data_IF_754057052702
#
_entry.id   IF_754057052702
#
_cell.length_a   1.000
_cell.length_b   1.000
_cell.length_c   1.000
_cell.angle_alpha   90.00
_cell.angle_beta   90.00
_cell.angle_gamma   90.00
#
_symmetry.space_group_name_H-M   'P 1'
#
loop_
_entity.id
_entity.type
_entity.pdbx_description
1 polymer ?
#
# COMPACT_ATOMS: atom_id res chain seq x y z
N UNK A 1 -15.55 15.58 -17.42
CA UNK A 1 -15.24 14.33 -17.27
C UNK A 1 -16.23 13.63 -16.30
N UNK A 2 -16.82 12.40 -16.42
CA UNK A 2 -17.84 12.04 -15.58
C UNK A 2 -17.09 11.21 -14.33
N UNK A 3 -17.81 10.76 -13.50
CA UNK A 3 -17.20 9.65 -12.56
C UNK A 3 -16.56 8.77 -13.18
N UNK A 4 -17.75 7.98 -13.71
CA UNK A 4 -17.04 6.78 -15.06
C UNK A 4 -16.18 6.71 -15.76
N UNK A 5 -16.32 8.19 -16.53
CA UNK A 5 -14.91 8.31 -17.04
C UNK A 5 -13.67 8.39 -16.18
N UNK A 6 -13.19 8.67 -15.24
CA UNK A 6 -12.50 8.58 -14.33
C UNK A 6 -12.31 7.14 -14.10
N UNK A 7 -13.20 6.56 -13.34
CA UNK A 7 -12.75 5.14 -13.14
C UNK A 7 -12.33 4.10 -14.25
N UNK A 8 -13.11 4.21 -15.13
CA UNK A 8 -12.80 3.59 -16.57
C UNK A 8 -11.02 3.99 -16.89
N UNK A 9 -10.37 5.21 -16.47
CA UNK A 9 -9.36 5.60 -17.15
C UNK A 9 -8.34 4.79 -15.87
N UNK A 10 -8.86 5.19 -14.23
CA UNK A 10 -7.70 4.38 -13.53
C UNK A 10 -7.66 2.95 -13.91
N UNK A 11 -8.99 2.28 -13.93
CA UNK A 11 -8.92 0.91 -14.32
C UNK A 11 -7.78 0.59 -15.30
N UNK A 12 -7.73 1.49 -16.30
CA UNK A 12 -7.27 1.34 -17.88
C UNK A 12 -5.53 1.12 -17.51
N UNK A 13 -5.40 2.37 -16.79
CA UNK A 13 -3.94 2.98 -15.78
C UNK A 13 -3.16 1.30 -15.24
N UNK A 14 -4.52 0.99 -14.05
CA UNK A 14 -3.95 -0.12 -13.61
C UNK A 14 -3.35 -1.24 -14.36
N UNK A 15 -4.54 -1.61 -15.05
CA UNK A 15 -4.37 -2.75 -15.71
C UNK A 15 -2.91 -2.75 -17.04
N UNK A 16 -2.72 -1.36 -17.62
CA UNK A 16 -1.48 -1.67 -18.17
C UNK A 16 -0.28 -1.56 -17.14
N UNK A 17 -0.07 -0.90 -15.96
CA UNK A 17 0.63 -1.16 -14.86
C UNK A 17 0.97 -2.54 -14.29
N UNK A 18 -0.10 -3.59 -14.09
CA UNK A 18 -0.06 -4.39 -13.65
C UNK A 18 1.32 -5.46 -14.90
N UNK A 19 0.37 -5.18 -15.85
CA UNK A 19 1.51 -6.60 -16.96
C UNK A 19 2.96 -5.38 -16.90
N UNK A 20 3.54 -4.76 -16.33
CA UNK A 20 4.62 -4.32 -16.36
C UNK A 20 5.65 -4.84 -14.59
N UNK A 21 4.55 -4.99 -13.91
CA UNK A 21 4.88 -5.51 -12.49
C UNK A 21 4.71 -7.06 -12.84
N UNK A 22 3.93 -7.61 -13.45
CA UNK A 22 4.36 -8.89 -13.21
C UNK A 22 5.54 -9.50 -14.10
N UNK A 23 6.39 -8.37 -14.52
CA UNK A 23 7.68 -9.11 -15.37
C UNK A 23 8.89 -8.36 -14.27
N UNK A 24 8.49 -7.99 -13.26
CA UNK A 24 9.90 -7.14 -12.67
C UNK A 24 10.39 -8.66 -12.27
N UNK A 25 11.83 -8.38 -11.76
CA UNK A 25 12.59 -9.58 -10.66
C UNK A 25 12.04 -9.41 -9.63
N UNK A 26 12.06 -10.21 -8.43
CA UNK A 26 11.88 -10.34 -6.59
C UNK A 26 12.78 -9.42 -6.66
N UNK A 27 14.21 -8.69 -6.74
CA UNK A 27 15.20 -8.19 -6.50
C UNK A 27 14.61 -6.81 -6.19
N UNK A 28 14.22 -6.20 -7.46
CA UNK A 28 13.72 -4.83 -7.72
C UNK A 28 12.03 -4.88 -6.99
N UNK A 29 11.17 -5.72 -7.49
CA UNK A 29 10.16 -5.61 -6.01
C UNK A 29 10.55 -5.59 -4.74
N UNK A 30 11.28 -6.55 -3.97
CA UNK A 30 11.71 -6.30 -2.95
C UNK A 30 12.45 -4.55 -2.50
N UNK A 31 13.31 -4.13 -3.60
CA UNK A 31 13.46 -3.01 -3.06
C UNK A 31 12.79 -2.37 -3.13
N UNK A 32 11.78 -2.14 -4.10
CA UNK A 32 10.51 -1.29 -4.22
C UNK A 32 9.98 -1.19 -2.56
N UNK A 33 9.23 -2.68 -2.25
CA UNK A 33 8.73 -2.75 -0.72
C UNK A 33 9.62 -1.81 0.35
N UNK A 34 10.57 -1.77 0.48
CA UNK A 34 11.73 -1.20 1.52
C UNK A 34 12.17 0.38 1.21
N UNK A 35 12.20 0.44 0.05
CA UNK A 35 11.61 2.06 -0.12
C UNK A 35 11.12 2.90 -0.07
N UNK A 36 9.27 2.20 0.26
CA UNK A 36 8.28 2.01 0.61
C UNK A 36 8.32 2.65 2.27
N UNK A 37 8.69 1.44 2.67
CA UNK A 37 8.64 1.14 4.30
C UNK A 37 10.03 3.04 4.69
N UNK A 38 11.21 2.76 3.77
CA UNK A 38 11.73 4.07 4.41
C UNK A 38 11.49 5.41 4.12
N UNK A 39 10.25 5.52 3.08
CA UNK A 39 9.74 6.37 3.19
C UNK A 39 8.65 6.71 4.26
N UNK A 40 7.64 5.77 4.11
CA UNK A 40 6.89 5.82 5.79
C UNK A 40 7.23 6.32 6.65
N UNK A 41 8.53 5.81 7.60
CA UNK A 41 9.92 6.39 8.35
C UNK A 41 9.75 7.96 7.82
N UNK A 42 10.20 8.29 7.22
CA UNK A 42 11.08 9.33 6.87
C UNK A 42 9.88 10.41 6.94
N UNK A 43 8.74 9.74 6.33
CA UNK A 43 7.71 11.15 6.44
C UNK A 43 6.67 11.07 7.65
N UNK A 44 6.68 10.29 8.67
CA UNK A 44 6.42 9.67 9.74
C UNK A 44 5.42 11.44 10.41
N UNK A 45 6.08 12.13 10.29
CA UNK A 45 5.32 13.04 11.25
C UNK A 45 4.49 13.91 10.57
N UNK A 46 4.92 14.30 8.71
CA UNK A 46 3.74 15.06 7.91
C UNK A 46 2.49 14.15 7.76
N UNK A 47 2.47 12.61 7.92
CA UNK A 47 1.40 11.73 7.68
C UNK A 47 0.80 11.81 9.05
N UNK A 48 1.02 12.22 10.40
CA UNK A 48 0.48 12.45 11.38
C UNK A 48 -0.34 13.49 11.06
N UNK A 49 0.33 14.70 11.06
CA UNK A 49 0.13 15.86 10.82
C UNK A 49 -1.56 16.36 9.97
N UNK A 50 -1.13 15.67 8.42
CA UNK A 50 -2.14 15.22 8.05
C UNK A 50 -3.29 14.70 8.10
N UNK A 51 -3.49 13.50 9.29
CA UNK A 51 -4.26 12.67 9.62
C UNK A 51 -5.19 13.47 10.79
N UNK A 52 -4.62 14.22 11.64
CA UNK A 52 -4.75 14.89 12.27
C UNK A 52 -6.15 16.06 11.63
N UNK A 53 -6.05 16.22 10.85
CA UNK A 53 -7.09 17.03 9.85
C UNK A 53 -8.29 16.36 9.80
N UNK A 54 -7.66 15.09 8.89
CA UNK A 54 -8.96 14.22 8.80
C UNK A 54 -9.47 13.58 9.83
N UNK A 55 -9.10 12.98 10.98
CA UNK A 55 -9.48 13.35 12.18
C UNK A 55 -10.82 13.80 12.62
N UNK A 56 -9.98 15.59 12.68
CA UNK A 56 -11.11 16.57 12.96
C UNK A 56 -12.34 16.44 12.14
N UNK A 57 -12.08 16.16 10.61
CA UNK A 57 -13.12 16.42 9.66
C UNK A 57 -14.22 15.13 9.95
N UNK A 58 -13.85 13.79 10.23
CA UNK A 58 -14.35 12.90 10.75
C UNK A 58 -15.40 12.96 11.76
N UNK A 59 -14.71 13.53 12.62
CA UNK A 59 -15.66 13.82 14.17
C UNK A 59 -16.40 14.96 13.77
N UNK A 60 -16.32 16.30 13.16
CA UNK A 60 -17.22 16.97 12.48
C UNK A 60 -18.39 16.40 11.67
N UNK A 61 -18.37 15.31 10.89
CA UNK A 61 -18.85 14.34 10.50
C UNK A 61 -19.92 13.73 10.57
N UNK A 62 -19.71 13.35 12.17
CA UNK A 62 -20.13 12.35 13.02
C UNK A 62 -20.31 10.91 13.00
N UNK A 63 -18.34 10.70 12.94
CA UNK A 63 -17.31 8.86 12.15
C UNK A 63 -17.78 8.94 14.13
N UNK A 64 -18.00 7.70 14.04
CA UNK A 64 -18.25 6.62 15.43
C UNK A 64 -16.92 7.21 16.09
N UNK A 65 -16.85 6.84 17.73
CA UNK A 65 -14.94 6.25 18.34
C UNK A 65 -14.48 5.49 17.59
N UNK A 66 -14.99 4.26 17.64
CA UNK A 66 -14.12 3.32 16.28
C UNK A 66 -14.35 3.47 15.27
N UNK A 67 -14.28 4.37 14.84
CA UNK A 67 -13.86 4.51 13.28
C UNK A 67 -13.18 5.20 13.35
N UNK A 68 -12.93 6.43 14.04
CA UNK A 68 -12.04 7.15 14.62
C UNK A 68 -11.40 6.63 15.06
N UNK A 69 -10.66 5.43 15.45
CA UNK A 69 -9.72 4.79 15.83
C UNK A 69 -9.04 4.26 14.65
N UNK A 70 -10.29 3.51 13.89
CA UNK A 70 -9.31 3.01 12.94
C UNK A 70 -8.66 3.77 11.70
N UNK A 71 -9.22 4.93 11.88
CA UNK A 71 -8.84 6.05 10.99
C UNK A 71 -7.21 7.05 11.52
N UNK A 72 -6.47 6.67 12.84
CA UNK A 72 -5.60 7.01 13.24
C UNK A 72 -4.97 6.47 13.16
N UNK A 73 -3.77 7.45 12.70
CA UNK A 73 -2.41 7.06 12.22
C UNK A 73 -1.55 7.59 13.61
N UNK A 74 -0.75 6.92 14.25
CA UNK A 74 0.62 7.28 15.21
C UNK A 74 1.21 6.84 14.70
N UNK A 75 2.62 6.73 15.60
CA UNK A 75 4.10 6.68 15.19
C UNK A 75 4.08 4.89 15.25
N UNK A 76 3.29 4.38 16.29
CA UNK A 76 3.48 2.90 16.33
C UNK A 76 2.96 1.88 14.93
N UNK A 77 1.61 2.86 14.48
CA UNK A 77 0.80 2.36 13.13
C UNK A 77 2.03 2.34 12.34
N UNK A 78 2.23 3.60 11.97
CA UNK A 78 3.10 3.64 10.91
C UNK A 78 4.48 2.55 10.87
N UNK A 79 5.30 2.28 12.22
CA UNK A 79 6.36 1.53 12.04
C UNK A 79 5.97 0.27 11.86
N UNK A 80 4.61 0.14 11.96
CA UNK A 80 4.03 -1.32 11.69
C UNK A 80 3.53 -1.47 10.65
N UNK A 81 3.46 -0.63 9.72
CA UNK A 81 3.47 -0.66 8.19
C UNK A 81 4.89 -0.70 7.43
N UNK A 82 5.70 -0.06 7.79
CA UNK A 82 6.72 -0.25 7.40
C UNK A 82 7.48 -1.10 7.46
N UNK A 83 7.14 -2.37 8.82
CA UNK A 83 7.89 -3.54 9.27
C UNK A 83 7.15 -4.71 8.64
N UNK A 84 5.55 -3.98 8.16
CA UNK A 84 5.17 -5.14 7.49
C UNK A 84 5.47 -5.17 6.14
N UNK A 85 6.08 -4.35 5.41
CA UNK A 85 6.56 -3.85 3.94
C UNK A 85 8.06 -4.80 4.07
N UNK A 86 8.83 -4.40 5.30
CA UNK A 86 10.01 -5.32 5.35
C UNK A 86 9.64 -6.67 5.10
N UNK A 87 8.59 -7.30 5.96
CA UNK A 87 8.44 -8.50 6.37
C UNK A 87 8.06 -9.34 4.80
N UNK A 88 7.20 -8.79 4.31
CA UNK A 88 6.64 -9.39 3.02
C UNK A 88 8.15 -8.94 1.82
N UNK A 89 8.83 -8.03 1.86
CA UNK A 89 10.12 -8.47 1.08
C UNK A 89 11.03 -9.23 1.20
N UNK A 90 11.14 -9.79 2.46
CA UNK A 90 11.47 -11.02 3.11
C UNK A 90 11.00 -12.27 2.19
N UNK A 91 9.77 -12.45 2.13
CA UNK A 91 8.70 -13.76 2.05
C UNK A 91 9.43 -14.59 0.23
N UNK A 92 9.15 -15.00 -0.15
CA UNK A 92 9.55 -16.16 -1.05
C UNK A 92 8.49 -15.54 -2.12
N UNK A 93 9.34 -15.18 -3.73
CA UNK A 93 8.00 -14.47 -4.26
C UNK A 93 7.55 -15.38 -5.07
N UNK A 94 6.13 -15.55 -5.07
CA UNK A 94 5.19 -16.67 -5.86
C UNK A 94 5.11 -16.58 -7.11
N UNK A 95 5.84 -15.54 -7.63
CA UNK A 95 5.60 -15.09 -9.04
C UNK A 95 6.30 -15.93 -9.86
N UNK A 96 5.71 -16.75 -10.86
CA UNK A 96 6.65 -17.94 -11.56
C UNK A 96 6.39 -18.97 -11.73
N UNK A 97 6.41 -19.14 -9.76
CA UNK A 97 6.49 -20.92 -9.56
C UNK A 97 5.66 -21.72 -10.36
N UNK A 98 6.23 -22.80 -10.70
CA UNK A 98 5.62 -23.75 -11.38
C UNK A 98 5.09 -25.07 -10.07
N UNK A 99 4.18 -24.89 -9.83
CA UNK A 99 3.55 -25.66 -8.91
C UNK A 99 3.18 -27.17 -9.05
N UNK A 100 3.53 -27.39 -10.90
CA UNK A 100 3.05 -28.94 -11.57
C UNK A 100 3.59 -28.92 -12.10
N UNK A 101 4.91 -30.21 -12.60
CA UNK A 101 5.07 -30.18 -14.09
C UNK A 101 5.29 -31.89 -13.99
N UNK A 102 4.86 -32.59 -15.65
CA UNK A 102 4.79 -33.63 -15.72
C UNK A 102 5.58 -34.38 -16.81
N UNK A 103 6.75 -35.46 -16.60
CA UNK A 103 7.37 -35.74 -17.40
C UNK A 103 6.82 -36.93 -17.89
N UNK A 104 6.81 -37.14 -19.25
CA UNK A 104 6.46 -38.08 -20.05
C UNK A 104 7.45 -39.14 -20.11
#
# INVERSE_FOLDING_TARGET
MTIAQQVAVIAQNARQASRALARLSTTVKNEMLLRMADALMFSTDSLIAENAKDLAAGKEKGLSDALLDRLMLDPKRISGMADALREIAALVDPVGEVTRMWKR
#
